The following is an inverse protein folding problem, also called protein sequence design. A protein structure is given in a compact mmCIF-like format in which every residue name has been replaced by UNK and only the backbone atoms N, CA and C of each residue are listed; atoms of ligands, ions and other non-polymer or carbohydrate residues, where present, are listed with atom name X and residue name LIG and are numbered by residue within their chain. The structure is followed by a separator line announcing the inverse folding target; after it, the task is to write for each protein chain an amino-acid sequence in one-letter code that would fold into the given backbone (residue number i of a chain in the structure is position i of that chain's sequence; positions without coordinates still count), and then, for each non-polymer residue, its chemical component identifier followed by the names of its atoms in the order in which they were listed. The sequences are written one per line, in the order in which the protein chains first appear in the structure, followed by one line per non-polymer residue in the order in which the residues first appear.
data_IF_582728737769
#
_entry.id   IF_582728737769
#
_cell.length_a   1.000
_cell.length_b   1.000
_cell.length_c   1.000
_cell.angle_alpha   90.00
_cell.angle_beta   90.00
_cell.angle_gamma   90.00
#
_symmetry.space_group_name_H-M   'P 1'
#
loop_
_entity.id
_entity.type
_entity.pdbx_description
1 polymer ?
#
# COMPACT_ATOMS: atom_id res chain seq x y z
N UNK A 1 80.16 -19.63 -11.79
CA UNK A 1 80.12 -18.24 -10.59
C UNK A 1 78.85 -17.61 -11.34
N UNK A 2 77.95 -17.37 -9.93
CA UNK A 2 77.13 -16.79 -9.88
C UNK A 2 76.66 -15.24 -10.65
N UNK A 3 75.35 -15.18 -10.89
CA UNK A 3 73.88 -15.36 -10.30
C UNK A 3 72.97 -14.72 -11.91
N UNK A 4 72.07 -15.55 -11.91
CA UNK A 4 71.08 -14.85 -12.86
C UNK A 4 70.14 -13.64 -12.09
N UNK A 5 69.85 -13.16 -12.98
CA UNK A 5 68.55 -12.02 -13.10
C UNK A 5 67.54 -12.29 -13.64
N UNK A 6 66.41 -12.49 -12.13
CA UNK A 6 64.92 -12.89 -11.99
C UNK A 6 64.10 -12.14 -12.87
N UNK A 7 63.32 -12.76 -14.20
CA UNK A 7 62.18 -11.76 -14.70
C UNK A 7 61.14 -12.14 -13.26
N UNK A 8 61.12 -10.54 -13.11
CA UNK A 8 60.27 -10.23 -12.11
C UNK A 8 58.56 -9.67 -13.16
N UNK A 9 57.74 -11.00 -12.69
CA UNK A 9 56.27 -11.56 -13.18
C UNK A 9 55.89 -10.05 -12.25
N UNK A 10 55.78 -9.35 -13.65
CA UNK A 10 54.65 -8.13 -12.71
C UNK A 10 52.99 -8.34 -12.97
N UNK A 11 52.89 -9.20 -11.51
CA UNK A 11 51.71 -9.98 -11.53
C UNK A 11 50.85 -8.52 -11.99
N UNK A 12 49.73 -9.20 -12.16
CA UNK A 12 48.10 -8.40 -12.63
C UNK A 12 47.38 -7.86 -11.51
N UNK A 13 47.94 -6.76 -11.02
CA UNK A 13 47.25 -5.76 -9.91
C UNK A 13 46.21 -5.19 -11.31
N UNK A 14 45.04 -5.60 -12.27
CA UNK A 14 44.06 -5.04 -12.61
C UNK A 14 43.27 -4.82 -11.41
N UNK A 15 43.25 -3.52 -10.51
CA UNK A 15 42.65 -2.44 -10.42
C UNK A 15 41.29 -2.73 -10.96
N UNK A 16 40.32 -3.24 -10.05
CA UNK A 16 38.67 -3.23 -10.74
C UNK A 16 38.39 -1.38 -10.36
N UNK A 17 38.79 -0.58 -10.76
CA UNK A 17 38.48 0.35 -11.04
C UNK A 17 36.93 0.07 -11.53
N UNK A 18 36.20 0.48 -10.58
CA UNK A 18 34.84 0.24 -10.45
C UNK A 18 34.54 2.09 -10.88
N UNK A 19 34.03 2.05 -12.53
CA UNK A 19 34.44 4.03 -13.06
C UNK A 19 33.31 4.20 -11.62
N UNK A 20 33.80 5.40 -11.41
CA UNK A 20 32.64 6.05 -10.16
C UNK A 20 31.29 6.12 -10.53
N UNK A 21 30.78 5.94 -12.35
CA UNK A 21 29.79 6.03 -12.87
C UNK A 21 29.41 5.05 -12.84
N UNK A 22 29.52 4.12 -12.78
CA UNK A 22 29.11 2.24 -12.75
C UNK A 22 28.42 2.27 -11.01
N UNK A 23 29.18 3.12 -9.76
CA UNK A 23 28.94 2.79 -8.35
C UNK A 23 27.49 3.63 -8.42
N UNK A 24 27.91 4.92 -9.01
CA UNK A 24 26.72 6.00 -9.14
C UNK A 24 25.24 5.12 -9.77
N UNK A 25 25.06 4.77 -10.99
CA UNK A 25 24.50 4.05 -11.63
C UNK A 25 23.99 3.14 -10.95
N UNK A 26 24.37 2.28 -9.97
CA UNK A 26 24.37 0.89 -9.13
C UNK A 26 23.56 1.31 -8.10
N UNK A 27 23.96 2.90 -7.30
CA UNK A 27 23.38 3.05 -6.44
C UNK A 27 21.68 4.39 -6.93
N UNK A 28 21.92 4.74 -7.92
CA UNK A 28 20.94 5.59 -8.64
C UNK A 28 19.82 4.43 -8.95
N UNK A 29 19.73 3.53 -9.53
CA UNK A 29 19.12 1.95 -9.49
C UNK A 29 18.70 1.56 -8.21
N UNK A 30 19.03 1.37 -7.05
CA UNK A 30 18.91 1.38 -5.90
C UNK A 30 17.86 2.27 -5.56
N UNK A 31 17.95 3.42 -6.07
CA UNK A 31 17.10 4.30 -5.03
C UNK A 31 15.77 4.46 -6.16
N UNK A 32 16.00 4.20 -7.29
CA UNK A 32 14.85 4.16 -7.83
C UNK A 32 14.08 3.00 -7.87
N UNK A 33 14.68 2.02 -7.61
CA UNK A 33 13.81 0.75 -7.19
C UNK A 33 13.19 0.56 -5.31
N UNK A 34 13.57 1.52 -4.58
CA UNK A 34 12.76 1.94 -3.25
C UNK A 34 12.02 2.85 -3.77
N UNK A 35 12.11 3.73 -4.97
CA UNK A 35 10.68 4.60 -5.40
C UNK A 35 9.73 4.00 -5.45
N UNK A 36 9.96 2.89 -6.59
CA UNK A 36 8.99 2.38 -6.58
C UNK A 36 8.13 1.07 -6.13
N UNK A 37 9.03 0.43 -5.30
CA UNK A 37 8.74 0.11 -3.78
C UNK A 37 7.85 0.65 -2.82
N UNK A 38 7.75 1.74 -2.98
CA UNK A 38 6.94 3.41 -1.74
C UNK A 38 6.13 3.75 -2.40
N UNK A 39 5.72 3.63 -3.57
CA UNK A 39 4.80 4.01 -4.57
C UNK A 39 3.95 3.05 -4.55
N UNK A 40 4.44 1.57 -4.93
CA UNK A 40 3.50 0.71 -4.90
C UNK A 40 2.52 1.01 -3.67
N UNK A 41 3.72 0.54 -2.61
CA UNK A 41 3.10 0.53 -0.89
C UNK A 41 2.15 1.62 -0.39
N UNK A 42 2.46 2.96 -1.00
CA UNK A 42 1.44 4.11 -0.80
C UNK A 42 0.03 3.94 -1.83
N UNK A 43 0.36 3.02 -3.45
CA UNK A 43 -0.78 2.94 -4.11
C UNK A 43 -1.83 1.67 -3.30
N UNK A 44 -1.50 0.59 -2.58
CA UNK A 44 -1.88 0.10 -2.12
C UNK A 44 -2.69 0.33 -0.58
N UNK A 45 -2.31 0.91 0.26
CA UNK A 45 -2.09 1.79 1.16
C UNK A 45 -3.39 2.74 1.00
N UNK A 46 -3.61 3.61 0.08
CA UNK A 46 -4.91 4.09 -0.45
C UNK A 46 -5.94 3.18 -0.73
N UNK A 47 -5.64 2.40 -1.64
CA UNK A 47 -7.21 1.39 -1.65
C UNK A 47 -8.02 1.25 -0.25
N UNK A 48 -6.89 0.54 0.34
CA UNK A 48 -7.34 0.67 1.45
C UNK A 48 -8.60 1.98 2.63
N UNK A 49 -7.39 2.47 2.34
CA UNK A 49 -8.22 4.08 3.09
C UNK A 49 -9.30 4.57 2.18
N UNK A 50 -9.57 4.19 0.81
CA UNK A 50 -10.75 4.87 0.01
C UNK A 50 -11.92 3.69 0.75
N UNK A 51 -11.47 2.37 0.46
CA UNK A 51 -12.52 1.70 1.00
C UNK A 51 -13.09 1.96 2.20
N UNK A 52 -12.26 2.11 3.29
CA UNK A 52 -12.84 2.77 4.58
C UNK A 52 -13.77 3.79 4.44
N UNK A 53 -13.01 4.63 4.10
CA UNK A 53 -14.24 6.14 3.58
C UNK A 53 -15.80 5.47 2.50
N UNK A 54 -15.54 4.90 1.86
CA UNK A 54 -16.53 4.04 1.16
C UNK A 54 -17.20 3.52 2.15
N UNK A 55 -17.02 2.38 2.99
CA UNK A 55 -17.90 1.91 3.89
C UNK A 55 -18.63 2.73 4.87
N UNK A 56 -17.72 3.71 5.15
CA UNK A 56 -18.21 5.04 6.47
C UNK A 56 -19.47 5.86 5.28
N UNK A 57 -19.67 6.02 4.19
CA UNK A 57 -20.28 6.61 3.50
C UNK A 57 -21.70 5.92 3.22
N UNK A 58 -21.33 4.72 2.62
CA UNK A 58 -22.18 3.38 2.62
C UNK A 58 -23.14 3.31 4.39
N UNK A 59 -22.36 3.28 5.36
CA UNK A 59 -22.65 2.91 6.33
C UNK A 59 -23.79 4.30 6.53
N UNK A 60 -23.57 5.52 6.34
CA UNK A 60 -23.90 6.66 6.58
C UNK A 60 -25.86 6.35 5.92
N UNK A 61 -25.35 6.02 4.77
CA UNK A 61 -26.91 6.16 3.78
C UNK A 61 -27.62 5.17 3.97
N UNK A 62 -27.40 3.64 4.79
CA UNK A 62 -28.01 2.88 5.23
C UNK A 62 -28.52 3.22 6.69
N UNK A 63 -27.74 3.96 7.10
CA UNK A 63 -28.45 5.01 8.52
C UNK A 63 -29.67 5.79 8.31
N UNK A 64 -29.58 6.45 7.14
CA UNK A 64 -30.37 7.48 6.85
C UNK A 64 -31.70 6.44 5.98
N UNK A 65 -31.45 5.69 5.81
CA UNK A 65 -32.18 4.88 4.58
C UNK A 65 -32.85 4.13 5.78
N UNK A 66 -32.62 3.64 6.83
CA UNK A 66 -33.36 3.11 7.87
C UNK A 66 -33.99 3.85 8.75
N UNK A 67 -33.98 5.31 8.50
CA UNK A 67 -34.53 6.05 9.48
C UNK A 67 -36.11 6.44 8.35
N UNK A 68 -35.84 6.58 7.44
CA UNK A 68 -36.65 6.40 6.22
C UNK A 68 -37.88 5.41 6.21
N UNK A 69 -37.29 4.06 6.54
CA UNK A 69 -38.36 2.76 6.59
C UNK A 69 -38.88 3.06 8.16
N UNK A 70 -38.29 3.38 9.33
CA UNK A 70 -38.83 3.78 10.29
C UNK A 70 -39.93 4.42 10.39
N UNK A 71 -39.85 5.71 9.75
CA UNK A 71 -41.10 6.66 9.67
C UNK A 71 -42.11 6.27 8.68
N UNK A 72 -41.76 5.16 7.37
CA UNK A 72 -43.08 4.73 6.77
C UNK A 72 -43.24 3.53 7.63
N UNK A 73 -43.17 2.51 8.44
CA UNK A 73 -43.11 1.89 9.52
C UNK A 73 -44.73 2.67 10.21
N UNK A 74 -44.03 3.90 10.82
CA UNK A 74 -44.76 4.76 11.81
C UNK A 74 -46.22 4.85 11.12
N UNK A 75 -46.29 5.16 10.09
CA UNK A 75 -47.59 5.49 9.25
C UNK A 75 -48.03 4.42 8.76
N UNK A 76 -47.73 3.15 8.49
CA UNK A 76 -48.35 1.71 7.86
C UNK A 76 -48.74 1.72 9.87
N UNK A 77 -48.32 2.03 10.54
CA UNK A 77 -48.96 1.70 12.46
C UNK A 77 -50.05 2.55 12.51
N UNK A 78 -49.57 3.74 12.16
CA UNK A 78 -51.38 4.46 12.38
C UNK A 78 -52.55 4.37 11.59
N UNK A 79 -52.12 3.61 10.30
CA UNK A 79 -52.90 2.63 9.59
C UNK A 79 -53.81 1.67 9.95
N UNK A 80 -53.04 0.86 11.08
CA UNK A 80 -53.16 -0.56 11.53
C UNK A 80 -52.80 -1.36 10.53
N UNK A 81 -51.65 -1.12 10.04
CA UNK A 81 -51.27 -2.11 8.83
C UNK A 81 -49.41 -1.99 9.43
N UNK A 82 -49.19 -3.66 8.65
CA UNK A 82 -47.90 -4.01 8.28
C UNK A 82 -47.26 -3.50 7.38
N UNK A 83 -46.14 -2.77 7.24
CA UNK A 83 -45.16 -1.67 6.44
C UNK A 83 -45.53 -2.48 4.84
N UNK A 84 -45.64 -3.86 4.64
CA UNK A 84 -45.80 -4.68 3.70
C UNK A 84 -47.10 -4.40 2.99
N UNK A 85 -48.12 -4.45 3.66
CA UNK A 85 -49.55 -4.38 3.62
C UNK A 85 -49.72 -3.12 3.09
N UNK A 86 -49.15 -2.17 4.19
CA UNK A 86 -49.52 -0.50 3.66
C UNK A 86 -49.06 -0.21 2.31
N UNK A 87 -47.95 -0.65 1.97
CA UNK A 87 -47.32 0.22 0.52
C UNK A 87 -48.36 -1.26 -1.04
N UNK A 88 -49.35 -2.37 -0.39
CA UNK A 88 -50.02 -3.16 -0.88
C UNK A 88 -51.10 -1.70 -1.55
N UNK A 89 -51.22 -1.60 -0.41
CA UNK A 89 -52.63 -0.71 -0.96
C UNK A 89 -52.27 0.41 -1.52
N UNK A 90 -51.28 0.99 -1.41
CA UNK A 90 -51.01 2.07 -2.98
C UNK A 90 -51.02 1.49 -4.15
N UNK A 91 -50.74 0.35 -4.29
CA UNK A 91 -50.37 -0.93 -5.39
C UNK A 91 -51.91 -1.26 -6.11
N UNK A 92 -52.41 -0.99 -5.15
CA UNK A 92 -54.45 -1.47 -5.37
C UNK A 92 -55.21 -0.03 -5.83
N UNK A 93 -54.16 0.65 -5.45
CA UNK A 93 -55.15 2.19 -5.56
C UNK A 93 -55.41 2.48 -7.06
N UNK A 94 -56.38 2.55 -6.97
CA UNK A 94 -57.23 3.28 -8.74
C UNK A 94 -56.41 4.22 -8.99
N UNK A 95 -56.06 5.43 -8.58
CA UNK A 95 -55.14 6.74 -9.01
C UNK A 95 -54.13 6.31 -9.12
N UNK A 96 -53.18 6.63 -10.44
CA UNK A 96 -51.86 5.94 -10.71
C UNK A 96 -50.52 6.95 -10.38
N UNK A 97 -50.90 8.44 -9.13
CA UNK A 97 -50.16 8.70 -8.45
C UNK A 97 -50.00 7.71 -7.41
N UNK A 98 -50.58 7.59 -6.64
CA UNK A 98 -50.52 6.56 -5.44
C UNK A 98 -49.91 5.23 -5.94
N UNK A 99 -50.17 4.47 -6.84
CA UNK A 99 -49.41 3.50 -7.51
C UNK A 99 -47.92 4.03 -7.50
N UNK A 100 -47.53 4.67 -7.99
CA UNK A 100 -46.23 5.46 -8.16
C UNK A 100 -45.28 5.59 -7.19
N UNK A 101 -46.43 6.44 -6.24
CA UNK A 101 -45.90 6.27 -4.56
C UNK A 101 -45.29 5.19 -4.17
N UNK A 102 -46.55 4.12 -4.35
CA UNK A 102 -46.09 2.89 -3.34
C UNK A 102 -44.74 2.09 -4.13
N UNK A 103 -44.47 1.96 -5.23
CA UNK A 103 -43.82 1.69 -5.94
C UNK A 103 -42.05 2.31 -5.36
N UNK A 104 -42.27 3.56 -5.39
CA UNK A 104 -41.01 4.31 -4.98
C UNK A 104 -40.87 3.74 -3.63
N UNK A 105 -41.98 3.96 -2.66
CA UNK A 105 -40.99 3.31 -1.67
C UNK A 105 -40.84 1.90 -1.25
N UNK A 106 -41.56 1.36 -2.01
CA UNK A 106 -40.87 -0.03 -1.75
C UNK A 106 -39.32 -0.02 -3.06
N UNK A 107 -38.92 0.78 -3.29
CA UNK A 107 -37.88 0.95 -3.86
C UNK A 107 -36.47 1.27 -2.85
N UNK A 108 -37.28 2.44 -1.73
CA UNK A 108 -36.39 2.97 -0.88
C UNK A 108 -36.13 1.54 0.18
N UNK A 109 -37.34 0.71 0.28
CA UNK A 109 -36.97 -0.50 1.25
C UNK A 109 -36.16 -1.50 0.43
N UNK A 110 -36.04 -1.40 -0.49
CA UNK A 110 -34.94 -3.13 -1.03
C UNK A 110 -33.38 -2.44 -1.46
N UNK A 111 -33.83 -0.81 -1.50
CA UNK A 111 -32.30 -0.13 -1.72
C UNK A 111 -31.62 -0.46 0.01
N UNK A 112 -32.22 -0.17 1.15
CA UNK A 112 -31.95 -0.52 1.83
C UNK A 112 -31.29 -1.75 2.77
N UNK A 113 -31.61 -2.74 2.36
CA UNK A 113 -31.97 -3.83 1.90
C UNK A 113 -30.65 -4.27 1.56
N UNK A 114 -30.59 -3.88 0.49
CA UNK A 114 -29.08 -3.60 -0.62
C UNK A 114 -28.12 -3.20 0.47
N UNK A 115 -27.88 -1.82 0.58
CA UNK A 115 -26.65 -1.51 1.36
C UNK A 115 -26.63 -2.33 2.68
N UNK A 116 -27.62 -2.71 3.19
CA UNK A 116 -27.00 -3.01 4.53
C UNK A 116 -26.22 -4.87 3.86
N UNK A 117 -27.05 -5.38 3.10
CA UNK A 117 -26.17 -6.73 2.65
C UNK A 117 -24.70 -6.70 1.82
N UNK A 118 -24.69 -4.89 1.37
CA UNK A 118 -23.47 -4.93 0.78
C UNK A 118 -22.10 -4.70 1.90
N UNK A 119 -22.87 -3.66 2.39
CA UNK A 119 -22.35 -3.28 4.35
C UNK A 119 -21.72 -4.28 4.94
N UNK A 120 -22.63 -5.47 5.07
CA UNK A 120 -22.18 -6.25 6.21
C UNK A 120 -21.39 -7.66 5.33
N UNK A 121 -21.34 -7.48 3.83
CA UNK A 121 -19.84 -8.28 2.85
C UNK A 121 -18.72 -7.66 3.34
N UNK A 122 -18.55 -6.48 3.31
CA UNK A 122 -17.37 -5.84 2.93
C UNK A 122 -16.79 -5.68 4.31
N UNK A 123 -17.71 -5.76 5.80
CA UNK A 123 -17.42 -5.56 6.71
C UNK A 123 -17.04 -7.16 7.83
N UNK A 124 -18.04 -8.31 6.77
CA UNK A 124 -17.41 -9.72 7.47
C UNK A 124 -16.48 -10.41 6.61
N UNK A 125 -16.01 -9.35 5.49
CA UNK A 125 -14.37 -9.48 4.76
C UNK A 125 -13.60 -9.98 4.73
N UNK A 126 -12.29 -10.94 5.41
CA UNK A 126 -11.06 -10.95 5.79
C UNK A 126 -10.38 -9.82 5.48
N UNK A 127 -9.12 -9.56 5.89
CA UNK A 127 -8.33 -8.37 5.23
C UNK A 127 -8.17 -8.74 3.41
N UNK A 128 -7.43 -9.89 3.33
CA UNK A 128 -7.35 -10.43 1.53
C UNK A 128 -8.03 -10.80 1.14
N UNK A 129 -9.47 -10.95 1.19
CA UNK A 129 -10.35 -11.13 0.68
C UNK A 129 -11.48 -9.64 0.15
N UNK A 130 -11.06 -8.92 0.91
CA UNK A 130 -12.01 -7.69 0.93
C UNK A 130 -12.29 -6.78 -0.24
N UNK A 131 -10.71 -6.75 -0.80
CA UNK A 131 -10.91 -6.29 -2.14
C UNK A 131 -11.49 -6.48 -2.83
N UNK A 132 -12.12 -7.59 -2.92
CA UNK A 132 -12.63 -8.58 -4.16
C UNK A 132 -14.03 -8.43 -3.66
N UNK A 133 -14.38 -8.78 -2.73
CA UNK A 133 -15.58 -8.18 -2.06
C UNK A 133 -16.30 -6.89 -2.82
N UNK A 134 -14.80 -5.88 -2.18
CA UNK A 134 -15.35 -4.86 -2.74
C UNK A 134 -15.96 -4.24 -4.48
N UNK A 135 -14.90 -4.86 -5.16
CA UNK A 135 -15.26 -5.06 -6.67
C UNK A 135 -16.45 -5.80 -6.82
N UNK A 136 -16.93 -6.76 -5.97
CA UNK A 136 -18.10 -7.52 -6.23
C UNK A 136 -19.88 -6.71 -5.50
N UNK A 137 -19.61 -5.44 -4.64
CA UNK A 137 -20.06 -5.34 -3.88
C UNK A 137 -20.10 -3.43 -4.43
N UNK A 138 -19.59 -3.14 -5.64
CA UNK A 138 -19.27 -1.48 -6.03
C UNK A 138 -20.57 -1.16 -6.24
N UNK A 139 -20.78 0.04 -5.63
CA UNK A 139 -21.65 1.18 -5.64
C UNK A 139 -21.26 1.95 -6.37
N UNK A 140 -21.45 2.29 -7.76
CA UNK A 140 -21.32 3.62 -8.32
C UNK A 140 -21.28 5.08 -7.49
N UNK A 141 -22.89 5.07 -7.45
CA UNK A 141 -22.91 6.05 -7.04
C UNK A 141 -21.90 6.73 -5.44
N UNK A 142 -22.14 6.10 -4.51
CA UNK A 142 -21.38 5.93 -3.57
C UNK A 142 -20.28 5.85 -3.77
N UNK A 143 -19.22 5.20 -4.66
CA UNK A 143 -17.78 5.23 -5.03
C UNK A 143 -17.56 6.53 -5.28
N UNK A 144 -18.24 7.22 -6.55
CA UNK A 144 -18.49 8.51 -7.09
C UNK A 144 -18.12 9.79 -6.54
N UNK A 145 -19.08 9.71 -5.22
CA UNK A 145 -19.15 10.25 -3.89
C UNK A 145 -17.65 10.66 -3.05
N UNK A 146 -18.08 8.99 -2.52
CA UNK A 146 -16.87 8.96 -1.65
C UNK A 146 -15.40 9.24 -2.48
N UNK A 147 -15.24 9.65 -4.03
CA UNK A 147 -13.86 10.09 -4.53
C UNK A 147 -14.10 11.17 -4.80
N UNK A 148 -15.26 12.09 -4.86
CA UNK A 148 -15.58 13.67 -4.82
C UNK A 148 -14.48 14.19 -3.45
N UNK A 149 -14.97 13.27 -2.21
CA UNK A 149 -14.29 13.66 -0.90
C UNK A 149 -12.77 13.39 -0.50
N UNK A 150 -12.70 12.23 -1.27
CA UNK A 150 -11.24 11.81 -0.91
C UNK A 150 -10.34 12.19 -0.82
N UNK A 151 -9.84 12.31 0.04
CA UNK A 151 -8.18 12.55 0.92
C UNK A 151 -7.18 11.93 0.59
N UNK A 152 -6.49 11.58 -0.41
CA UNK A 152 -5.29 10.71 -0.05
C UNK A 152 -4.60 10.97 1.16
N UNK A 153 -3.97 9.84 2.20
CA UNK A 153 -3.60 10.13 3.16
C UNK A 153 -1.64 10.58 2.86
N UNK A 154 -0.96 11.03 1.64
CA UNK A 154 0.07 11.26 1.85
C UNK A 154 -0.01 12.44 0.46
N UNK A 155 -0.28 14.10 1.01
CA UNK A 155 -0.42 15.38 0.25
C UNK A 155 0.55 14.87 -0.88
N UNK A 156 0.24 15.09 -2.06
CA UNK A 156 0.75 15.12 -3.38
C UNK A 156 1.19 17.02 -3.63
N UNK A 157 1.30 17.93 -2.19
CA UNK A 157 1.54 18.81 -2.74
C UNK A 157 3.02 19.78 -2.68
N UNK A 158 3.79 20.77 -3.21
CA UNK A 158 4.72 21.16 -3.58
C UNK A 158 5.13 21.13 -1.93
N UNK A 159 4.52 21.39 -0.96
CA UNK A 159 4.79 21.40 0.07
C UNK A 159 5.37 19.97 1.03
N UNK A 160 4.95 19.29 0.86
CA UNK A 160 4.84 17.97 1.32
C UNK A 160 6.32 17.44 0.54
N UNK A 161 5.96 17.52 -0.74
CA UNK A 161 7.33 17.27 -1.51
C UNK A 161 8.48 18.10 -0.85
N UNK A 162 8.48 18.95 -0.84
CA UNK A 162 9.64 19.88 -0.03
C UNK A 162 10.21 19.11 1.41
N UNK A 163 8.82 18.68 2.35
CA UNK A 163 9.64 18.33 3.28
C UNK A 163 9.76 16.93 3.32
N UNK A 164 9.53 16.12 1.81
CA UNK A 164 9.50 14.35 1.89
C UNK A 164 10.95 14.64 1.59
N UNK A 165 11.53 15.50 0.73
CA UNK A 165 13.06 15.56 0.48
C UNK A 165 13.75 16.22 1.12
N UNK A 166 13.59 17.24 2.42
CA UNK A 166 14.39 17.65 3.35
C UNK A 166 14.67 16.21 4.34
N UNK A 167 13.51 16.06 4.50
CA UNK A 167 13.65 13.99 5.45
C UNK A 167 14.28 13.48 4.72
N UNK A 168 14.84 12.91 3.55
CA UNK A 168 15.50 12.24 2.71
C UNK A 168 17.05 12.52 3.24
N UNK A 169 16.93 13.93 2.83
CA UNK A 169 18.81 14.18 3.06
C UNK A 169 19.03 13.85 4.63
N UNK A 170 18.27 14.19 5.35
CA UNK A 170 17.92 13.76 6.93
C UNK A 170 18.23 12.19 7.19
N UNK A 171 17.20 11.71 7.07
CA UNK A 171 17.73 10.44 6.62
C UNK A 171 18.87 10.03 6.21
N UNK A 172 19.41 10.13 5.44
CA UNK A 172 20.46 9.48 4.34
C UNK A 172 22.02 10.10 5.27
N UNK A 173 21.71 11.38 5.98
CA UNK A 173 22.76 11.61 7.20
C UNK A 173 22.83 10.54 7.88
N UNK A 174 21.48 10.45 8.74
CA UNK A 174 21.64 9.82 9.78
C UNK A 174 21.98 8.13 9.53
N UNK A 175 21.75 7.88 8.50
CA UNK A 175 22.35 6.31 7.46
C UNK A 175 23.41 6.38 7.34
N UNK A 176 24.61 6.90 7.02
CA UNK A 176 26.01 7.42 6.74
C UNK A 176 26.65 6.73 8.34
N UNK A 177 26.57 7.28 9.61
CA UNK A 177 27.15 6.37 10.51
C UNK A 177 27.26 5.11 10.39
N UNK A 178 25.60 4.71 10.30
CA UNK A 178 25.24 4.01 11.11
C UNK A 178 25.80 2.31 10.32
N UNK A 179 25.92 2.78 8.93
CA UNK A 179 26.31 2.03 7.91
C UNK A 179 27.89 2.01 7.95
N UNK A 180 29.00 3.32 8.12
CA UNK A 180 30.23 3.00 8.15
C UNK A 180 30.31 2.34 9.42
N UNK A 181 29.48 1.99 10.27
CA UNK A 181 29.83 1.54 11.84
C UNK A 181 29.73 -0.29 11.51
N UNK A 182 28.32 -0.53 10.25
CA UNK A 182 28.32 -1.93 9.72
C UNK A 182 29.48 -2.55 8.50
N UNK A 183 29.76 -1.07 8.14
CA UNK A 183 31.04 -1.84 6.82
C UNK A 183 32.33 -1.83 7.54
N UNK A 184 32.72 -2.40 8.81
CA UNK A 184 33.84 -3.00 8.87
C UNK A 184 33.83 -4.80 9.41
N UNK A 185 32.98 -5.35 7.97
CA UNK A 185 33.85 -6.93 7.94
C UNK A 185 35.16 -6.17 7.15
N UNK A 186 36.26 -6.61 7.37
CA UNK A 186 37.51 -7.20 6.44
C UNK A 186 38.65 -6.62 6.55
N UNK A 187 38.98 -5.63 7.21
CA UNK A 187 40.37 -4.88 6.52
C UNK A 187 41.11 -5.55 7.63
N UNK A 188 40.80 -6.14 8.75
CA UNK A 188 41.31 -6.87 9.31
C UNK A 188 42.25 -8.17 8.81
N UNK A 189 41.49 -9.23 7.60
CA UNK A 189 41.99 -10.31 7.49
C UNK A 189 42.92 -10.79 6.66
N UNK A 190 43.28 -9.35 5.92
CA UNK A 190 44.39 -9.53 4.98
C UNK A 190 45.99 -9.54 5.59
N UNK A 191 45.87 -9.23 6.35
CA UNK A 191 47.47 -8.99 7.49
C UNK A 191 47.80 -10.47 7.82
N UNK A 192 46.97 -11.50 8.02
CA UNK A 192 47.03 -12.92 8.05
C UNK A 192 47.51 -13.66 6.99
N UNK A 193 47.42 -13.53 6.22
CA UNK A 193 47.44 -14.31 4.85
C UNK A 193 49.28 -14.27 4.28
N UNK A 194 49.83 -13.03 4.67
CA UNK A 194 51.46 -12.66 4.64
C UNK A 194 52.58 -13.10 5.73
N UNK A 195 51.95 -13.65 6.47
CA UNK A 195 52.71 -14.34 7.68
C UNK A 195 52.76 -16.06 7.65
N UNK A 196 52.01 -16.58 6.74
CA UNK A 196 51.61 -17.95 6.54
C UNK A 196 52.47 -18.87 5.47
N UNK A 197 52.52 -17.05 4.32
CA UNK A 197 53.69 -17.17 3.21
C UNK A 197 54.74 -17.14 3.69
N UNK A 198 55.27 -16.40 4.12
CA UNK A 198 56.59 -16.34 5.04
C UNK A 198 57.24 -17.54 5.62
N UNK A 199 56.24 -18.23 6.43
CA UNK A 199 56.65 -19.47 7.22
C UNK A 199 57.23 -20.74 6.23
N UNK A 200 56.16 -20.76 5.33
CA UNK A 200 56.22 -21.80 4.14
C UNK A 200 57.58 -22.00 3.32
N UNK A 201 57.96 -20.26 2.71
CA UNK A 201 58.88 -19.95 1.93
C UNK A 201 60.52 -20.61 3.04
N UNK A 202 60.30 -20.14 4.29
CA UNK A 202 61.62 -20.38 5.39
C UNK A 202 62.02 -22.10 5.64
N UNK A 203 60.61 -22.79 5.71
CA UNK A 203 60.57 -24.43 5.76
C UNK A 203 61.06 -25.00 4.32
N UNK A 204 61.39 -24.51 3.14
CA UNK A 204 61.87 -24.77 2.00
C UNK A 204 63.21 -24.29 1.59
N UNK A 205 63.99 -23.81 2.99
CA UNK A 205 65.25 -23.22 2.53
C UNK A 205 65.73 -24.13 3.43
N UNK A 206 65.55 -24.56 4.47
CA UNK A 206 65.68 -25.13 5.67
C UNK A 206 66.38 -27.31 5.41
N UNK A 207 65.22 -27.22 3.99
CA UNK A 207 65.23 -28.64 3.57
C UNK A 207 65.99 -29.27 2.79
N UNK A 208 66.82 -28.57 2.18
CA UNK A 208 68.17 -29.04 1.27
C UNK A 208 69.02 -29.41 1.56
#
# INVERSE_FOLDING_TARGET
MVPQTVTLAGDARSGKEVPLLQYLLRKGAGLVAIGMIAAGALGTSQLSTFMQHYQQNLAGRLAEARRDMAGIAERAGEAGLPIYAYLDEFRRATNPIFVREGVWLQAKINRATTLETNLQALRGADTVTRPYVFVSRFDREIAEETWIDFKPAVPLDATSLIYAAIGGVLGLLAYLPIAGLAGIPGRLAERRSSATARSRLAARMHGE
#
